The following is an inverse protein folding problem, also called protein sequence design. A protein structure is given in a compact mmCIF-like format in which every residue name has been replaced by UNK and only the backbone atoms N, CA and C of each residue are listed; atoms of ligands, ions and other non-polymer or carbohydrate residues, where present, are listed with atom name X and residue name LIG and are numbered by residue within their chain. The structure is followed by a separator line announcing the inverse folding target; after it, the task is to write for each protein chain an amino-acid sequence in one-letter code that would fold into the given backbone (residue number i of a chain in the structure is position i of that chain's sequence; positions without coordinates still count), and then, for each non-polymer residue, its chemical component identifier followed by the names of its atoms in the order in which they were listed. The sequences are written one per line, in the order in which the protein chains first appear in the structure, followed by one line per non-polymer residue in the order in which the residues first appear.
data_IF_627446968368
#
_entry.id   IF_627446968368
#
_cell.length_a   1.000
_cell.length_b   1.000
_cell.length_c   1.000
_cell.angle_alpha   90.00
_cell.angle_beta   90.00
_cell.angle_gamma   90.00
#
_symmetry.space_group_name_H-M   'P 1'
#
loop_
_entity.id
_entity.type
_entity.pdbx_description
1 polymer ?
#
# COMPACT_ATOMS: atom_id res chain seq x y z
N UNK A 1 1.87 9.55 1.85
CA UNK A 1 2.31 8.26 0.61
C UNK A 1 0.96 8.81 -0.45
N UNK A 2 -0.01 8.68 -0.34
CA UNK A 2 -1.15 8.31 -1.07
C UNK A 2 -1.16 10.39 -2.51
N UNK A 3 -0.78 10.63 -1.84
CA UNK A 3 -0.80 12.51 -2.65
C UNK A 3 0.27 11.61 -3.74
N UNK A 4 1.25 11.53 -3.11
CA UNK A 4 2.11 11.66 -4.24
C UNK A 4 1.92 10.60 -5.17
N UNK A 5 1.76 9.32 -4.71
CA UNK A 5 1.06 8.25 -6.23
C UNK A 5 0.24 9.50 -6.83
N UNK A 6 -1.03 9.94 -6.04
CA UNK A 6 -1.66 10.57 -7.29
C UNK A 6 -1.21 11.39 -7.80
N UNK A 7 -0.05 12.69 -7.52
CA UNK A 7 0.39 13.62 -8.15
C UNK A 7 1.76 12.77 -9.25
N UNK A 8 1.89 11.75 -9.02
CA UNK A 8 2.79 10.65 -9.92
C UNK A 8 2.46 9.91 -10.61
N UNK A 9 0.72 9.87 -11.45
CA UNK A 9 0.06 8.64 -11.50
C UNK A 9 0.48 7.05 -11.60
N UNK A 10 0.21 7.19 -10.05
CA UNK A 10 1.13 6.07 -9.69
C UNK A 10 -0.46 5.22 -9.21
N UNK A 11 -1.09 5.75 -8.15
CA UNK A 11 -2.16 5.12 -7.35
C UNK A 11 -2.95 4.06 -7.67
N UNK A 12 -3.30 3.65 -8.97
CA UNK A 12 -3.96 2.37 -10.01
C UNK A 12 -3.13 1.84 -9.91
N UNK A 13 -1.79 1.50 -9.92
CA UNK A 13 -0.94 0.45 -9.93
C UNK A 13 -0.24 0.14 -8.13
N UNK A 14 -0.64 0.87 -7.63
CA UNK A 14 0.07 0.80 -6.22
C UNK A 14 -1.89 0.15 -5.42
N UNK A 15 -2.84 0.50 -5.65
CA UNK A 15 -4.01 0.05 -5.30
C UNK A 15 -4.32 -1.44 -5.60
N UNK A 16 -4.02 -1.32 -7.16
CA UNK A 16 -3.92 -2.84 -7.71
C UNK A 16 -5.21 -2.99 -8.34
N UNK A 17 -5.72 -2.22 -8.92
CA UNK A 17 -6.93 -1.47 -10.25
C UNK A 17 -6.54 -2.23 -11.11
N UNK A 18 -5.32 -1.75 -12.15
CA UNK A 18 -4.62 -2.07 -13.00
C UNK A 18 -3.59 -2.85 -12.70
N UNK A 19 -3.65 -3.95 -13.56
CA UNK A 19 -3.30 -5.38 -13.11
C UNK A 19 -1.89 -5.36 -14.15
N UNK A 20 -0.74 -6.24 -14.13
CA UNK A 20 0.62 -6.25 -14.63
C UNK A 20 -0.58 -6.84 -15.87
N UNK A 21 0.02 -5.94 -17.10
CA UNK A 21 -0.53 -6.21 -18.80
C UNK A 21 0.43 -7.15 -18.91
N UNK A 22 -0.18 -8.24 -19.96
CA UNK A 22 0.64 -9.05 -20.82
C UNK A 22 2.01 -8.34 -21.13
N UNK A 23 3.01 -9.27 -21.85
CA UNK A 23 4.37 -8.76 -22.09
C UNK A 23 4.27 -8.17 -23.61
N UNK A 24 3.82 -7.03 -23.61
CA UNK A 24 3.20 -6.17 -24.51
C UNK A 24 3.20 -4.65 -24.60
N UNK A 25 2.15 -3.88 -25.43
CA UNK A 25 2.41 -2.40 -25.14
C UNK A 25 1.87 -2.16 -23.82
N UNK A 26 2.38 -1.30 -23.21
CA UNK A 26 2.11 -0.97 -21.90
C UNK A 26 2.87 -1.64 -20.87
N UNK A 27 3.28 -2.69 -20.89
CA UNK A 27 4.23 -3.54 -19.78
C UNK A 27 5.48 -2.80 -19.38
N UNK A 28 6.35 -2.29 -20.42
CA UNK A 28 7.31 -1.10 -19.47
C UNK A 28 7.13 0.35 -18.64
N UNK A 29 5.77 0.21 -19.38
CA UNK A 29 4.88 1.27 -18.30
C UNK A 29 4.85 1.14 -17.04
N UNK A 30 4.13 -0.04 -17.08
CA UNK A 30 3.36 -0.62 -16.20
C UNK A 30 4.32 -0.42 -15.10
N UNK A 31 5.36 -1.38 -15.34
CA UNK A 31 6.64 -2.11 -14.74
C UNK A 31 7.45 -0.77 -14.11
N UNK A 32 7.74 0.51 -14.79
CA UNK A 32 8.40 1.60 -14.04
C UNK A 32 7.03 2.23 -13.12
N UNK A 33 6.11 2.44 -13.38
CA UNK A 33 5.24 2.74 -12.40
C UNK A 33 5.16 1.62 -10.95
N UNK A 34 5.10 0.30 -11.47
CA UNK A 34 4.98 -0.77 -9.87
C UNK A 34 6.62 0.10 -9.42
N UNK A 35 7.49 0.09 -10.25
CA UNK A 35 8.61 0.18 -9.55
C UNK A 35 9.22 1.36 -8.88
N UNK A 36 8.64 2.33 -9.00
CA UNK A 36 8.47 4.08 -8.84
C UNK A 36 7.51 3.47 -7.23
N UNK A 37 6.44 3.25 -7.13
CA UNK A 37 5.74 3.15 -6.32
C UNK A 37 6.31 2.38 -5.19
N UNK A 38 6.32 1.41 -5.24
CA UNK A 38 7.19 0.38 -4.73
C UNK A 38 8.61 1.28 -3.90
N UNK A 39 9.41 1.76 -4.80
CA UNK A 39 10.43 2.42 -3.76
C UNK A 39 9.94 3.69 -3.27
N UNK A 40 9.13 4.16 -3.56
CA UNK A 40 8.40 5.11 -3.14
C UNK A 40 7.86 4.52 -1.23
N UNK A 41 7.05 3.49 -1.45
CA UNK A 41 6.64 2.83 -0.03
C UNK A 41 7.69 2.20 0.88
N UNK A 42 9.06 1.79 0.20
CA UNK A 42 10.32 1.46 1.11
C UNK A 42 10.61 2.90 1.55
N UNK A 43 11.26 3.70 0.67
CA UNK A 43 11.66 4.79 1.22
C UNK A 43 11.34 5.36 2.36
N UNK A 44 9.75 5.39 2.45
CA UNK A 44 9.23 6.32 3.49
C UNK A 44 8.78 4.95 4.75
N UNK A 45 9.41 4.04 4.93
CA UNK A 45 9.41 3.04 6.03
C UNK A 45 10.85 3.35 6.91
N UNK A 46 10.87 3.78 7.85
CA UNK A 46 11.95 3.46 8.62
C UNK A 46 12.30 2.16 9.17
N UNK A 47 13.20 2.04 9.98
CA UNK A 47 14.27 0.62 10.66
C UNK A 47 13.42 -0.48 10.51
N UNK A 48 12.40 -0.34 11.61
CA UNK A 48 11.30 -0.82 12.36
C UNK A 48 10.30 -1.76 11.02
N UNK A 49 10.27 -0.95 10.25
CA UNK A 49 8.90 -1.53 9.17
C UNK A 49 9.51 -2.01 7.88
N UNK A 50 10.73 -1.22 7.38
CA UNK A 50 11.57 -1.92 6.23
C UNK A 50 11.99 -3.18 6.11
N UNK A 51 12.38 -4.08 7.23
CA UNK A 51 12.41 -5.51 7.03
C UNK A 51 11.26 -6.23 7.01
N UNK A 52 10.08 -6.00 6.85
CA UNK A 52 8.73 -6.73 7.14
C UNK A 52 8.20 -6.35 5.05
N UNK A 53 8.83 -5.30 4.63
CA UNK A 53 8.55 -5.36 3.06
C UNK A 53 9.32 -5.40 2.10
N UNK A 54 10.65 -5.56 2.53
CA UNK A 54 11.85 -5.60 1.55
C UNK A 54 11.78 -6.17 0.88
N UNK A 55 11.01 -7.98 0.66
CA UNK A 55 10.89 -9.20 0.15
C UNK A 55 9.85 -8.62 -0.69
N UNK A 56 9.29 -7.93 -0.98
CA UNK A 56 8.02 -7.50 -1.65
C UNK A 56 8.46 -6.53 -2.99
N UNK A 57 8.12 -7.83 -3.90
CA UNK A 57 8.61 -7.60 -5.13
C UNK A 57 7.73 -6.73 -6.07
N UNK A 58 6.86 -5.85 -5.71
CA UNK A 58 5.62 -5.04 -6.05
C UNK A 58 5.03 -4.33 -5.26
N UNK A 59 4.65 -3.13 -5.94
CA UNK A 59 3.55 -1.80 -4.66
C UNK A 59 2.91 -2.76 -4.60
N UNK A 60 1.59 -3.29 -5.30
CA UNK A 60 0.77 -3.84 -4.65
C UNK A 60 0.57 -4.41 -3.65
N UNK A 61 1.62 -5.35 -3.08
CA UNK A 61 1.71 -6.45 -2.27
C UNK A 61 2.42 -5.44 -1.33
N UNK A 62 3.51 -4.91 -0.87
CA UNK A 62 4.04 -4.08 -0.51
C UNK A 62 3.00 -3.30 0.20
N UNK A 63 2.62 -2.53 -0.88
CA UNK A 63 0.90 -1.15 0.17
C UNK A 63 -0.25 -2.26 1.13
N UNK A 64 -0.37 -3.60 0.89
CA UNK A 64 -1.03 -4.09 1.38
C UNK A 64 -0.63 -4.63 2.73
N UNK A 65 0.52 -5.15 2.54
CA UNK A 65 1.47 -5.64 3.96
C UNK A 65 1.56 -4.54 4.69
N UNK A 66 1.77 -2.81 4.24
CA UNK A 66 2.27 -2.20 4.91
C UNK A 66 0.75 -1.14 5.60
N UNK A 67 -0.16 -1.09 4.90
CA UNK A 67 -1.01 -1.33 5.15
C UNK A 67 -2.18 -2.05 6.24
N UNK A 68 -1.94 -3.46 5.88
CA UNK A 68 -2.61 -4.44 7.18
C UNK A 68 -1.68 -4.19 8.27
N UNK A 69 -0.44 -3.88 8.50
CA UNK A 69 0.79 -3.28 9.93
C UNK A 69 0.61 -2.70 10.29
N UNK A 70 -0.25 -1.25 9.72
CA UNK A 70 -0.65 -0.12 10.67
C UNK A 70 -1.80 -0.08 10.88
N UNK A 71 -2.73 -1.17 10.69
CA UNK A 71 -3.94 -1.27 11.06
C UNK A 71 -3.80 -2.27 12.63
N UNK A 72 -3.05 -3.12 12.68
CA UNK A 72 -2.39 -4.34 13.64
C UNK A 72 -1.72 -3.35 14.65
N UNK A 73 -0.91 -1.88 14.22
CA UNK A 73 -0.56 -1.16 15.26
C UNK A 73 -1.54 0.03 15.44
N UNK A 74 -2.16 0.13 15.45
CA UNK A 74 -3.66 1.07 15.54
C UNK A 74 -4.62 0.43 16.86
N UNK A 75 -4.14 -1.11 16.54
CA UNK A 75 -5.25 -1.98 17.57
C UNK A 75 -4.53 -2.24 19.12
N UNK A 76 -3.45 -1.69 19.08
CA UNK A 76 -2.43 -2.28 20.21
C UNK A 76 -2.40 -0.70 21.11
N UNK A 77 -3.64 -0.33 21.49
CA UNK A 77 -3.09 0.87 22.57
C UNK A 77 -4.63 0.19 23.43
N UNK A 78 -4.07 -0.31 24.30
CA UNK A 78 -4.61 -0.80 25.47
C UNK A 78 -5.93 -0.74 26.50
N UNK A 79 -6.72 -1.51 27.17
CA UNK A 79 -7.74 -1.60 28.21
C UNK A 79 -8.94 -1.52 27.90
N UNK A 80 -10.42 -2.20 28.46
CA UNK A 80 -11.44 -2.16 27.92
C UNK A 80 -12.21 -2.52 26.75
N UNK A 81 -12.11 -4.16 26.42
CA UNK A 81 -12.46 -4.46 25.37
C UNK A 81 -14.11 -4.18 25.35
N UNK A 82 -14.75 -3.16 24.80
CA UNK A 82 -16.24 -2.94 24.14
C UNK A 82 -15.77 -2.28 23.03
N UNK A 83 -16.45 -2.84 21.75
CA UNK A 83 -17.38 -2.46 20.57
C UNK A 83 -17.29 -1.37 20.58
N UNK A 84 -16.94 -1.22 18.80
CA UNK A 84 -17.78 -0.26 17.77
C UNK A 84 -17.37 -1.10 16.50
N UNK A 85 -18.62 -1.76 16.60
CA UNK A 85 -19.05 -2.44 15.18
C UNK A 85 -19.92 -1.84 14.49
N UNK A 86 -20.29 -1.76 13.29
CA UNK A 86 -20.72 -0.73 12.48
C UNK A 86 -20.95 0.22 11.95
N UNK A 87 -20.19 1.57 12.38
CA UNK A 87 -20.37 3.07 11.94
C UNK A 87 -18.92 2.99 11.12
N UNK A 88 -18.13 2.62 10.72
CA UNK A 88 -17.12 2.58 10.35
C UNK A 88 -16.88 2.09 8.80
N UNK A 89 -17.71 1.18 8.18
CA UNK A 89 -18.09 0.78 7.01
C UNK A 89 -19.13 1.67 6.17
N UNK A 90 -19.33 2.89 6.89
CA UNK A 90 -19.95 3.43 6.11
C UNK A 90 -19.64 5.16 5.24
N UNK A 91 -18.65 5.41 5.55
CA UNK A 91 -17.82 6.59 5.44
C UNK A 91 -16.68 6.58 4.64
N UNK A 92 -16.21 5.55 3.57
CA UNK A 92 -15.40 5.22 2.65
C UNK A 92 -15.98 4.98 1.59
N UNK A 93 -16.38 6.36 0.74
CA UNK A 93 -17.24 6.43 -0.76
C UNK A 93 -18.18 5.96 -0.62
#
# INVERSE_FOLDING_TARGET
MKTYFLAEDLWDVVEGTVKEPPEAEGHKAWQKKDAKGLYAIQNSCGDGTYPLIEYRNSAEATWRTFSLNLKRAGGASDESGTYIDEKLRRNIL
#
